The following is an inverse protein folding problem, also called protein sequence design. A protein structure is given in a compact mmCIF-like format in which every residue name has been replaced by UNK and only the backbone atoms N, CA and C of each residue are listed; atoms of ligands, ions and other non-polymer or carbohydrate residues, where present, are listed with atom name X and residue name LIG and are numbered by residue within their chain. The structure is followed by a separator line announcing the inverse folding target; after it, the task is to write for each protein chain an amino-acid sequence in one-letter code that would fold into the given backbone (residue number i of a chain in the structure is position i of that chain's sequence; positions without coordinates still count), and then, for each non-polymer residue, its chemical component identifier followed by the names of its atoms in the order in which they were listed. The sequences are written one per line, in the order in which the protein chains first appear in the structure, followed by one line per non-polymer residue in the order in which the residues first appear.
data_IF_451727943716
#
_entry.id   IF_451727943716
#
_cell.length_a   1.000
_cell.length_b   1.000
_cell.length_c   1.000
_cell.angle_alpha   90.00
_cell.angle_beta   90.00
_cell.angle_gamma   90.00
#
_symmetry.space_group_name_H-M   'P 1'
#
loop_
_entity.id
_entity.type
_entity.pdbx_description
1 polymer ?
#
# COMPACT_ATOMS: atom_id res chain seq x y z
N UNK A 1 -5.29 1.66 -19.09
CA UNK A 1 -5.65 0.61 -19.26
C UNK A 1 -6.51 0.34 -20.69
N UNK A 2 -6.34 -1.05 -21.15
CA UNK A 2 -6.69 -1.14 -22.60
C UNK A 2 -8.03 -1.29 -22.86
N UNK A 3 -8.96 -1.21 -24.11
CA UNK A 3 -10.29 -1.47 -24.00
C UNK A 3 -10.86 -3.23 -23.65
N UNK A 4 -11.60 -3.36 -22.99
CA UNK A 4 -11.90 -4.61 -22.52
C UNK A 4 -11.06 -5.26 -21.17
N UNK A 5 -10.70 -4.61 -20.99
CA UNK A 5 -9.25 -4.60 -19.50
C UNK A 5 -10.22 -4.26 -18.22
N UNK A 6 -11.55 -3.57 -18.43
CA UNK A 6 -11.63 -2.76 -17.13
C UNK A 6 -12.93 -1.17 -17.50
N UNK A 7 -13.51 -1.14 -16.55
CA UNK A 7 -14.09 0.10 -17.06
C UNK A 7 -13.37 1.57 -15.96
N UNK A 8 -13.92 2.68 -16.40
CA UNK A 8 -13.35 3.98 -15.22
C UNK A 8 -14.59 3.57 -14.66
N UNK A 9 -14.42 4.00 -13.47
CA UNK A 9 -15.42 4.67 -12.25
C UNK A 9 -15.33 5.79 -11.95
N UNK A 10 -16.39 6.46 -12.34
CA UNK A 10 -16.62 8.24 -12.41
C UNK A 10 -17.07 8.28 -11.23
N UNK A 11 -18.48 7.70 -10.93
CA UNK A 11 -19.25 8.00 -9.59
C UNK A 11 -19.23 6.19 -8.83
N UNK A 12 -19.45 6.74 -8.05
CA UNK A 12 -19.40 5.26 -6.83
C UNK A 12 -20.23 6.15 -5.24
N UNK A 13 -20.54 4.99 -4.63
CA UNK A 13 -21.76 5.16 -3.66
C UNK A 13 -21.10 6.35 -2.19
N UNK A 14 -19.71 6.69 -2.27
CA UNK A 14 -18.91 7.71 -1.47
C UNK A 14 -18.58 8.48 -2.10
N UNK A 15 -18.54 8.97 -3.39
CA UNK A 15 -17.59 9.45 -4.69
C UNK A 15 -16.37 9.44 -4.08
N UNK A 16 -15.81 8.56 -3.96
CA UNK A 16 -14.45 8.45 -3.63
C UNK A 16 -14.14 8.46 -4.90
N UNK A 17 -14.19 7.97 -6.48
CA UNK A 17 -13.67 8.41 -7.82
C UNK A 17 -13.56 9.98 -7.85
N UNK A 18 -14.88 10.81 -7.56
CA UNK A 18 -14.69 12.24 -7.56
C UNK A 18 -13.86 13.03 -7.13
N UNK A 19 -13.97 12.98 -5.40
CA UNK A 19 -12.90 12.87 -4.30
C UNK A 19 -11.23 12.69 -4.48
N UNK A 20 -11.18 11.51 -5.61
CA UNK A 20 -9.63 11.35 -5.69
C UNK A 20 -9.66 12.52 -7.01
N UNK A 21 -10.20 12.55 -8.15
CA UNK A 21 -10.47 13.25 -8.83
C UNK A 21 -9.93 15.17 -8.58
N UNK A 22 -10.84 15.36 -7.30
CA UNK A 22 -10.50 16.82 -6.80
C UNK A 22 -9.26 17.02 -5.96
N UNK A 23 -8.47 15.89 -5.91
CA UNK A 23 -6.84 16.29 -5.07
C UNK A 23 -5.59 16.23 -6.23
N UNK A 24 -6.35 15.83 -8.08
CA UNK A 24 -5.67 16.57 -8.85
C UNK A 24 -6.59 15.80 -10.24
N UNK A 25 -6.77 16.58 -11.40
CA UNK A 25 -7.56 16.45 -12.33
C UNK A 25 -6.93 15.18 -12.88
N UNK A 26 -5.87 14.73 -13.14
CA UNK A 26 -5.14 13.96 -14.52
C UNK A 26 -5.44 12.49 -13.51
N UNK A 27 -5.86 12.31 -12.24
CA UNK A 27 -5.72 10.91 -11.81
C UNK A 27 -7.37 10.23 -12.14
N UNK A 28 -7.38 8.97 -12.39
CA UNK A 28 -8.51 8.29 -12.64
C UNK A 28 -8.61 7.03 -11.57
N UNK A 29 -9.95 6.63 -11.69
CA UNK A 29 -10.10 5.27 -11.23
C UNK A 29 -10.92 4.46 -12.11
N UNK A 30 -10.52 3.22 -11.71
CA UNK A 30 -10.40 1.93 -12.96
C UNK A 30 -10.66 0.66 -12.14
N UNK A 31 -12.11 0.16 -12.44
CA UNK A 31 -12.21 -1.17 -12.20
C UNK A 31 -11.57 -1.91 -13.46
N UNK A 32 -10.40 -3.14 -12.90
CA UNK A 32 -9.73 -3.98 -13.86
C UNK A 32 -10.46 -5.31 -13.61
N UNK A 33 -10.80 -5.56 -14.95
CA UNK A 33 -11.48 -7.05 -14.93
C UNK A 33 -10.55 -7.98 -14.61
N UNK A 34 -9.30 -8.18 -14.98
CA UNK A 34 -8.53 -8.99 -14.70
C UNK A 34 -8.02 -9.16 -13.36
N UNK A 35 -7.84 -8.11 -12.45
CA UNK A 35 -7.43 -8.22 -11.44
C UNK A 35 -9.20 -8.19 -10.25
N UNK A 36 -9.51 -7.76 -10.69
CA UNK A 36 -10.96 -8.14 -10.00
C UNK A 36 -10.71 -6.97 -8.83
N UNK A 37 -9.87 -5.77 -8.74
CA UNK A 37 -10.02 -5.04 -8.14
C UNK A 37 -9.97 -3.72 -8.60
N UNK A 38 -10.39 -2.55 -7.80
CA UNK A 38 -10.31 -0.74 -8.15
C UNK A 38 -8.46 -0.59 -8.68
N UNK A 39 -7.88 0.05 -9.56
CA UNK A 39 -6.91 0.91 -9.63
C UNK A 39 -6.54 2.30 -9.83
N UNK A 40 -6.02 3.09 -9.26
CA UNK A 40 -5.73 4.52 -9.41
C UNK A 40 -5.09 4.73 -10.65
N UNK A 41 -5.28 5.42 -11.57
CA UNK A 41 -4.20 5.90 -12.52
C UNK A 41 -3.78 7.03 -12.37
N UNK A 42 -2.54 7.57 -12.70
CA UNK A 42 -2.53 9.28 -13.12
C UNK A 42 -2.09 9.11 -14.48
N UNK A 43 -2.78 10.21 -14.94
CA UNK A 43 -2.69 10.53 -16.99
C UNK A 43 -1.40 11.59 -16.73
N UNK A 44 -1.09 11.89 -16.10
CA UNK A 44 0.60 12.44 -16.41
C UNK A 44 1.45 11.75 -16.23
N UNK A 45 1.70 10.73 -15.73
CA UNK A 45 2.60 10.09 -15.72
C UNK A 45 3.59 9.47 -17.00
N UNK A 46 4.64 9.42 -17.27
CA UNK A 46 5.32 8.63 -18.17
C UNK A 46 5.45 7.43 -18.55
N UNK A 47 5.04 6.95 -19.79
CA UNK A 47 5.26 5.56 -19.84
C UNK A 47 3.79 4.37 -19.23
N UNK A 48 3.42 4.24 -18.29
CA UNK A 48 2.51 4.22 -17.39
C UNK A 48 1.94 5.32 -16.49
N UNK A 49 0.56 4.97 -16.78
CA UNK A 49 -0.36 5.56 -15.66
C UNK A 49 -0.59 5.00 -14.39
N UNK A 50 -0.54 3.63 -14.11
CA UNK A 50 -0.57 3.24 -12.93
C UNK A 50 -0.08 3.43 -11.84
N UNK A 51 -1.01 4.34 -10.78
CA UNK A 51 0.04 4.08 -9.21
C UNK A 51 -0.64 3.43 -8.73
N UNK A 52 -1.58 2.57 -8.20
CA UNK A 52 -1.55 1.75 -7.02
C UNK A 52 -3.07 0.88 -7.67
N UNK A 53 -3.16 -0.21 -7.10
CA UNK A 53 -4.05 -1.20 -6.86
C UNK A 53 -4.72 -1.11 -5.79
N UNK A 54 -5.86 -0.81 -5.06
CA UNK A 54 -6.74 -0.50 -4.20
C UNK A 54 -6.59 -2.19 -3.47
N UNK A 55 -6.84 -2.17 -2.28
CA UNK A 55 -6.39 -3.68 -1.43
C UNK A 55 -7.62 -4.07 -1.17
N UNK A 56 -8.57 -3.04 -1.09
CA UNK A 56 -9.95 -2.88 -0.39
C UNK A 56 -11.03 -3.87 -2.26
N UNK A 57 -11.75 -4.75 -1.59
CA UNK A 57 -13.00 -4.62 -1.85
C UNK A 57 -13.76 -3.41 -3.05
N UNK A 58 -13.64 -2.60 -2.15
CA UNK A 58 -14.81 -1.63 -2.29
C UNK A 58 -13.99 0.03 -2.27
N UNK A 59 -14.17 0.88 -3.16
CA UNK A 59 -13.95 2.26 -2.96
C UNK A 59 -14.80 2.99 -1.72
N UNK A 60 -13.75 3.08 -0.86
CA UNK A 60 -14.47 3.78 0.60
C UNK A 60 -13.24 4.90 1.04
N UNK A 61 -13.28 5.58 1.77
CA UNK A 61 -12.14 6.68 2.88
C UNK A 61 -11.21 6.13 2.69
N UNK A 62 -11.04 4.73 3.16
CA UNK A 62 -9.17 4.16 3.26
C UNK A 62 -8.73 4.36 1.96
N UNK A 63 -9.27 4.25 0.90
CA UNK A 63 -8.64 4.53 -0.91
C UNK A 63 -8.33 6.07 -0.37
N UNK A 64 -9.31 6.84 -0.60
CA UNK A 64 -9.10 8.31 -0.59
C UNK A 64 -7.26 8.73 0.61
N UNK A 65 -7.59 8.28 1.49
CA UNK A 65 -6.67 8.29 2.48
C UNK A 65 -5.19 7.23 1.84
N UNK A 66 -5.24 6.14 1.57
CA UNK A 66 -4.00 5.86 0.38
C UNK A 66 -3.71 6.52 -0.50
N UNK A 67 -4.89 7.17 -1.29
CA UNK A 67 -3.92 7.62 -2.62
C UNK A 67 -3.22 8.98 -1.61
N UNK A 68 -3.59 10.04 -0.72
CA UNK A 68 -3.11 10.62 -0.33
C UNK A 68 -1.78 10.48 0.41
N UNK A 69 -1.72 9.67 1.22
CA UNK A 69 -0.39 8.86 1.48
C UNK A 69 0.52 8.89 0.74
N UNK A 70 0.36 8.23 -0.52
CA UNK A 70 1.09 7.87 -0.98
C UNK A 70 1.05 8.49 -2.55
N UNK A 71 1.01 9.71 -2.36
CA UNK A 71 1.34 11.09 -3.46
C UNK A 71 2.82 10.72 -3.86
N UNK A 72 3.20 11.05 -4.80
CA UNK A 72 4.81 11.24 -5.21
C UNK A 72 5.49 12.21 -4.21
N UNK A 73 4.60 13.56 -3.76
CA UNK A 73 5.22 14.68 -2.98
C UNK A 73 5.60 13.95 -1.64
N UNK A 74 4.86 12.87 -1.02
CA UNK A 74 5.44 11.86 -0.13
C UNK A 74 5.88 10.71 0.26
N UNK A 75 7.02 10.65 -1.12
CA UNK A 75 7.24 9.62 -1.18
C UNK A 75 8.67 9.26 -0.41
N UNK A 76 9.68 10.63 -0.24
CA UNK A 76 10.52 10.80 0.78
C UNK A 76 10.37 10.18 1.81
N UNK A 77 9.02 11.02 2.77
CA UNK A 77 8.48 10.23 3.98
C UNK A 77 8.06 9.52 4.20
N UNK A 78 7.68 8.77 3.16
CA UNK A 78 7.03 7.15 3.10
C UNK A 78 8.25 5.86 3.17
N UNK A 79 9.63 6.32 2.25
CA UNK A 79 10.78 5.88 2.64
C UNK A 79 11.25 5.65 3.34
N UNK A 80 11.11 7.41 4.48
CA UNK A 80 11.88 6.95 5.54
C UNK A 80 11.08 6.51 6.86
N UNK A 81 10.07 6.55 6.76
CA UNK A 81 8.85 5.78 7.56
C UNK A 81 9.43 3.76 7.63
N UNK A 82 9.35 3.68 6.05
CA UNK A 82 9.66 2.26 5.84
C UNK A 82 10.93 1.55 6.35
N UNK A 83 12.05 2.64 6.30
CA UNK A 83 13.73 2.71 7.24
C UNK A 83 13.52 2.36 8.36
N UNK A 84 13.08 3.60 8.90
CA UNK A 84 12.93 3.30 10.50
C UNK A 84 12.05 2.08 11.11
N UNK A 85 11.18 1.56 10.39
CA UNK A 85 10.22 0.55 10.80
C UNK A 85 10.81 -0.33 10.90
N UNK A 86 11.80 -0.63 9.19
CA UNK A 86 12.86 -1.86 9.20
C UNK A 86 13.84 -1.97 10.33
N UNK A 87 14.28 -0.94 10.41
CA UNK A 87 15.54 -0.88 11.61
C UNK A 87 14.61 -1.66 13.21
N UNK A 88 13.62 -0.95 13.43
CA UNK A 88 13.07 -1.46 14.40
C UNK A 88 12.59 -3.38 14.84
N UNK A 89 12.28 -3.69 13.75
CA UNK A 89 12.01 -4.75 13.13
C UNK A 89 13.27 -5.71 13.22
N UNK A 90 14.45 -5.18 12.69
CA UNK A 90 15.56 -5.85 12.85
C UNK A 90 16.01 -5.81 13.92
N UNK A 91 16.02 -4.82 15.05
CA UNK A 91 16.42 -4.53 16.46
C UNK A 91 16.17 -6.13 17.62
N UNK A 92 14.56 -5.69 16.86
CA UNK A 92 13.32 -6.59 17.75
C UNK A 92 13.90 -8.14 17.36
N UNK A 93 13.98 -8.48 16.51
CA UNK A 93 14.50 -10.14 15.50
C UNK A 93 15.79 -10.27 16.10
N UNK A 94 16.73 -9.61 16.66
CA UNK A 94 17.52 -10.15 17.43
C UNK A 94 17.90 -9.78 18.67
N UNK A 95 16.74 -9.31 19.13
CA UNK A 95 16.59 -9.55 20.83
C UNK A 95 15.94 -11.11 20.75
N UNK A 96 14.45 -11.25 20.11
CA UNK A 96 13.97 -12.65 19.80
C UNK A 96 15.16 -13.60 19.99
N UNK A 97 16.09 -13.80 19.03
CA UNK A 97 17.16 -14.57 18.53
C UNK A 97 17.91 -14.70 19.84
N UNK A 98 18.52 -13.72 20.56
CA UNK A 98 19.05 -14.10 21.93
C UNK A 98 18.18 -14.11 23.06
N UNK A 99 17.16 -14.18 22.89
CA UNK A 99 16.28 -14.85 24.45
C UNK A 99 15.93 -16.17 24.14
N UNK A 100 15.52 -16.45 22.39
CA UNK A 100 15.42 -17.99 22.45
C UNK A 100 17.01 -18.59 22.59
N UNK A 101 18.14 -18.65 22.10
CA UNK A 101 19.11 -19.19 22.63
C UNK A 101 19.42 -19.24 23.79
N UNK A 102 19.42 -18.31 24.88
CA UNK A 102 19.24 -18.11 26.20
C UNK A 102 18.58 -19.35 26.79
N UNK A 103 17.00 -19.28 26.54
CA UNK A 103 16.11 -19.99 26.65
C UNK A 103 16.50 -21.95 26.10
N UNK A 104 16.89 -21.28 25.19
CA UNK A 104 17.60 -23.41 25.17
C UNK A 104 18.68 -23.63 26.21
N UNK A 105 19.68 -23.09 25.81
CA UNK A 105 20.76 -23.25 26.77
C UNK A 105 20.60 -23.54 28.35
N UNK A 106 19.47 -23.03 28.89
CA UNK A 106 18.71 -23.39 30.33
C UNK A 106 18.43 -24.55 30.09
N UNK A 107 17.29 -24.57 29.17
CA UNK A 107 17.13 -26.26 29.01
C UNK A 107 17.69 -27.11 29.03
N UNK A 108 18.76 -27.25 27.77
CA UNK A 108 20.08 -28.42 28.19
C UNK A 108 20.81 -28.15 29.24
N UNK A 109 20.94 -27.22 29.82
CA UNK A 109 21.72 -27.17 31.67
C UNK A 109 20.80 -28.14 32.66
N UNK A 110 19.73 -27.75 32.52
CA UNK A 110 18.63 -28.30 33.24
C UNK A 110 18.18 -30.13 32.98
N UNK A 111 18.12 -30.32 31.88
CA UNK A 111 18.38 -31.65 31.45
C UNK A 111 19.75 -32.34 31.98
N UNK A 112 20.75 -32.01 32.08
CA UNK A 112 21.91 -33.05 32.55
C UNK A 112 21.49 -33.35 34.13
#
# INVERSE_FOLDING_TARGET
MKPGEGYEVTGDLYDIAWRIRAIDPLYRVWYSYRKRRYEVHHLGQKGDTYALTVPYGTLDERTLRLVRRTRAENAAALIRETEERNAELRKEAVRRAANNAARAAEKALSAL
#
